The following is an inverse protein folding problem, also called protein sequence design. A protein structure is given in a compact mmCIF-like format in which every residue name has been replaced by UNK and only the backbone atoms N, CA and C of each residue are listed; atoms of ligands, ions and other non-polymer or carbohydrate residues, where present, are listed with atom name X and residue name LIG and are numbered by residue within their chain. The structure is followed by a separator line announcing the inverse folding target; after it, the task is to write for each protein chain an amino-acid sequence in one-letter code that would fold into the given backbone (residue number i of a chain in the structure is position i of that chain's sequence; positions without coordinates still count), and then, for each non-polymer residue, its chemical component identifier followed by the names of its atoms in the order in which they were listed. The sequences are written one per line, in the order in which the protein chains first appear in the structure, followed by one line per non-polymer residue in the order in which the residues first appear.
data_IF_672960362871
#
_entry.id   IF_672960362871
#
_cell.length_a   1.000
_cell.length_b   1.000
_cell.length_c   1.000
_cell.angle_alpha   90.00
_cell.angle_beta   90.00
_cell.angle_gamma   90.00
#
_symmetry.space_group_name_H-M   'P 1'
#
loop_
_entity.id
_entity.type
_entity.pdbx_description
1 polymer ?
#
# COMPACT_ATOMS: atom_id res chain seq x y z
N UNK A 1 -5.65 -3.72 13.80
CA UNK A 1 -5.73 -2.53 12.65
C UNK A 1 -4.37 -1.94 12.44
N UNK A 2 -4.03 -2.21 11.54
CA UNK A 2 -2.80 -1.18 10.80
C UNK A 2 -2.75 0.14 11.35
N UNK A 3 -3.98 0.63 10.03
CA UNK A 3 -3.84 1.79 10.64
C UNK A 3 -5.09 2.68 11.86
N UNK A 4 -4.64 3.96 12.11
CA UNK A 4 -5.01 4.45 13.39
C UNK A 4 -6.18 5.82 12.79
N UNK A 5 -6.73 6.75 13.84
CA UNK A 5 -7.78 8.00 13.47
C UNK A 5 -6.51 8.78 13.01
N UNK A 6 -5.15 9.15 13.69
CA UNK A 6 -4.13 9.84 12.73
C UNK A 6 -4.17 9.62 11.47
N UNK A 7 -4.27 8.57 10.90
CA UNK A 7 -3.81 8.19 9.29
C UNK A 7 -5.53 8.67 8.46
N UNK A 8 -6.39 8.49 9.35
CA UNK A 8 -7.72 8.49 8.66
C UNK A 8 -7.79 10.10 9.01
N UNK A 9 -7.56 10.93 9.32
CA UNK A 9 -7.30 12.27 9.64
C UNK A 9 -6.64 12.97 8.50
N UNK A 10 -5.41 12.36 8.58
CA UNK A 10 -4.62 12.92 7.54
C UNK A 10 -4.99 12.33 6.04
N UNK A 11 -5.43 11.81 6.17
CA UNK A 11 -6.36 10.95 4.33
C UNK A 11 -7.48 12.10 4.24
N UNK A 12 -8.65 12.40 4.87
CA UNK A 12 -10.16 12.97 4.80
C UNK A 12 -9.35 14.35 4.51
N UNK A 13 -8.49 14.89 5.61
CA UNK A 13 -8.35 16.38 5.84
C UNK A 13 -6.80 16.70 5.73
N UNK A 14 -6.05 16.24 4.23
CA UNK A 14 -4.55 16.56 4.57
C UNK A 14 -4.34 18.71 4.56
N UNK A 15 -3.72 18.29 6.06
CA UNK A 15 -3.23 19.86 6.26
C UNK A 15 -4.07 20.35 7.46
N UNK A 16 -5.08 19.90 7.29
CA UNK A 16 -5.83 20.38 8.77
C UNK A 16 -5.52 20.43 9.80
N UNK A 17 -5.43 21.11 11.15
CA UNK A 17 -5.16 21.53 12.61
C UNK A 17 -6.00 20.79 13.30
N UNK A 18 -5.66 19.63 13.87
CA UNK A 18 -6.05 18.94 15.39
C UNK A 18 -4.93 18.63 16.23
N UNK A 19 -5.30 18.08 17.05
CA UNK A 19 -4.98 17.61 18.64
C UNK A 19 -5.64 16.08 18.79
N UNK A 20 -4.82 15.02 19.16
CA UNK A 20 -5.47 13.89 19.50
C UNK A 20 -4.58 13.49 20.55
N UNK A 21 -5.95 13.26 21.98
CA UNK A 21 -5.07 13.02 23.42
C UNK A 21 -5.58 11.33 23.50
N UNK A 22 -4.82 10.62 23.27
CA UNK A 22 -4.80 9.13 23.39
C UNK A 22 -5.03 8.33 21.99
N UNK A 23 -5.41 7.43 22.13
CA UNK A 23 -5.73 6.50 20.53
C UNK A 23 -7.03 6.63 20.43
N UNK A 24 -8.28 7.39 20.67
CA UNK A 24 -9.58 7.30 20.65
C UNK A 24 -9.86 8.52 20.01
N UNK A 25 -11.11 8.43 19.76
CA UNK A 25 -11.84 9.55 18.79
C UNK A 25 -12.05 10.30 20.15
N UNK A 26 -12.84 10.29 20.83
CA UNK A 26 -13.09 11.06 22.59
C UNK A 26 -12.00 11.78 22.35
N UNK A 27 -10.66 11.71 22.23
CA UNK A 27 -9.68 12.78 22.56
C UNK A 27 -9.37 13.24 21.72
N UNK A 28 -10.36 13.25 20.79
CA UNK A 28 -9.97 14.28 19.41
C UNK A 28 -10.20 15.82 19.62
N UNK A 29 -9.56 16.80 19.66
CA UNK A 29 -9.65 18.05 19.23
C UNK A 29 -9.36 19.03 18.50
N UNK A 30 -10.53 19.29 17.74
CA UNK A 30 -10.42 20.06 15.88
C UNK A 30 -10.18 21.37 15.94
N UNK A 31 -9.31 21.99 15.73
CA UNK A 31 -8.81 23.19 15.37
C UNK A 31 -8.72 24.15 14.29
N UNK A 32 -9.23 23.06 13.52
CA UNK A 32 -9.59 23.55 11.83
C UNK A 32 -10.63 24.47 11.14
N UNK A 33 -10.48 25.15 10.15
CA UNK A 33 -11.82 25.88 9.68
C UNK A 33 -12.26 25.05 9.14
N UNK A 34 -11.86 24.43 8.79
CA UNK A 34 -12.92 23.20 7.64
C UNK A 34 -13.59 22.14 8.67
N UNK A 35 -14.61 21.73 7.71
CA UNK A 35 -15.52 20.99 8.66
C UNK A 35 -14.91 19.70 9.32
N UNK A 36 -15.10 19.30 10.88
CA UNK A 36 -14.69 18.06 11.71
C UNK A 36 -15.37 16.80 10.81
N UNK A 37 -14.36 15.78 10.57
CA UNK A 37 -14.94 14.62 9.87
C UNK A 37 -15.90 13.93 11.13
N UNK A 38 -16.62 13.35 10.62
CA UNK A 38 -17.18 12.37 11.66
C UNK A 38 -16.96 11.28 12.18
N UNK A 39 -16.96 10.70 13.42
CA UNK A 39 -16.77 9.11 14.13
C UNK A 39 -16.88 8.45 12.75
N UNK A 40 -17.93 8.35 11.98
CA UNK A 40 -18.01 7.04 11.43
C UNK A 40 -17.21 7.48 10.47
N UNK A 41 -17.10 8.25 9.35
CA UNK A 41 -15.88 9.08 8.28
C UNK A 41 -15.02 8.48 8.99
N UNK A 42 -14.49 8.88 9.58
CA UNK A 42 -12.98 8.09 10.07
C UNK A 42 -12.66 6.64 10.56
N UNK A 43 -13.46 6.06 11.07
CA UNK A 43 -13.20 4.73 10.91
C UNK A 43 -13.79 3.97 10.07
N UNK A 44 -15.02 4.43 8.71
CA UNK A 44 -14.70 3.75 7.22
C UNK A 44 -13.53 4.24 6.63
N UNK A 45 -12.67 5.02 7.18
CA UNK A 45 -11.67 5.77 6.08
C UNK A 45 -10.41 4.67 7.06
N UNK A 46 -10.30 4.38 8.39
CA UNK A 46 -9.40 3.50 8.69
C UNK A 46 -9.81 2.11 7.97
N UNK A 47 -10.80 1.82 7.78
CA UNK A 47 -11.30 0.47 7.64
C UNK A 47 -10.75 0.26 6.01
N UNK A 48 -10.90 0.87 5.14
CA UNK A 48 -10.39 1.34 3.53
C UNK A 48 -9.15 1.38 3.45
N UNK A 49 -8.02 2.12 4.52
CA UNK A 49 -6.81 2.12 4.22
C UNK A 49 -6.13 0.91 4.64
N UNK A 50 -7.05 -0.16 5.84
CA UNK A 50 -6.33 -1.52 5.96
C UNK A 50 -6.63 -2.06 5.30
N UNK A 51 -7.45 -1.74 3.91
CA UNK A 51 -8.13 -3.20 3.18
C UNK A 51 -7.33 -2.78 1.94
N UNK A 52 -6.61 -1.87 1.80
CA UNK A 52 -6.26 -1.47 0.93
C UNK A 52 -4.50 -1.95 0.86
N UNK A 53 -4.08 -2.19 1.81
CA UNK A 53 -3.28 -2.10 2.47
C UNK A 53 -1.91 -3.12 1.90
N UNK A 54 -2.12 -4.47 1.53
CA UNK A 54 -1.66 -5.50 1.26
C UNK A 54 -1.15 -4.91 -0.14
N UNK A 55 -2.38 -4.76 -1.02
CA UNK A 55 -2.13 -4.51 -2.15
C UNK A 55 -0.86 -3.57 -2.63
N UNK A 56 -0.57 -2.48 -1.52
CA UNK A 56 0.07 -1.16 -1.49
C UNK A 56 1.53 -1.72 -1.33
N UNK A 57 1.63 -2.63 -0.37
CA UNK A 57 2.63 -3.20 -0.41
C UNK A 57 3.33 -4.34 -1.12
N UNK A 58 2.61 -5.22 -1.75
CA UNK A 58 2.69 -5.80 -2.52
C UNK A 58 2.81 -5.64 -4.10
N UNK A 59 2.33 -3.91 -4.33
CA UNK A 59 2.88 -2.73 -5.46
C UNK A 59 4.54 -2.53 -5.26
N UNK A 60 4.68 -2.22 -3.73
CA UNK A 60 6.15 -1.59 -3.15
C UNK A 60 7.22 -2.81 -3.88
N UNK A 61 7.02 -3.99 -3.36
CA UNK A 61 7.78 -4.85 -3.19
C UNK A 61 8.11 -5.53 -4.89
N UNK A 62 6.92 -5.40 -5.60
CA UNK A 62 6.79 -5.71 -7.17
C UNK A 62 7.77 -4.90 -7.57
N UNK A 63 7.72 -3.16 -7.60
CA UNK A 63 8.49 -2.25 -8.06
C UNK A 63 10.28 -2.47 -7.67
N UNK A 64 10.12 -2.47 -6.49
CA UNK A 64 11.93 -2.88 -6.46
C UNK A 64 12.08 -4.09 -7.57
N UNK A 65 11.06 -5.22 -7.75
CA UNK A 65 11.66 -6.13 -8.47
C UNK A 65 11.75 -6.00 -9.67
N UNK A 66 11.06 -5.27 -10.49
CA UNK A 66 11.17 -4.25 -11.40
C UNK A 66 12.83 -3.58 -12.12
N UNK A 67 12.87 -2.62 -11.06
CA UNK A 67 13.97 -2.12 -10.57
C UNK A 67 15.35 -2.84 -10.67
N UNK A 68 14.83 -3.90 -10.07
CA UNK A 68 16.68 -4.67 -10.03
C UNK A 68 16.68 -5.33 -11.46
N UNK A 69 15.68 -5.32 -12.73
CA UNK A 69 16.03 -5.57 -13.73
C UNK A 69 16.32 -4.91 -14.99
N UNK A 70 15.73 -3.32 -14.60
CA UNK A 70 15.57 -2.37 -15.60
C UNK A 70 16.90 -1.89 -16.68
N UNK A 71 18.29 -2.44 -16.29
CA UNK A 71 19.48 -2.67 -16.79
C UNK A 71 19.35 -3.33 -18.01
N UNK A 72 18.54 -4.93 -17.96
CA UNK A 72 18.28 -5.67 -18.89
C UNK A 72 17.77 -5.06 -19.98
N UNK A 73 16.79 -3.76 -20.03
CA UNK A 73 16.16 -3.33 -21.16
C UNK A 73 16.13 -1.86 -21.63
N UNK A 74 17.49 -1.58 -21.05
CA UNK A 74 18.24 -0.51 -21.65
C UNK A 74 18.84 -0.40 -22.97
N UNK A 75 18.92 0.52 -23.97
CA UNK A 75 18.84 0.68 -25.39
C UNK A 75 20.23 -0.35 -26.21
N UNK A 76 21.24 -0.51 -25.16
CA UNK A 76 22.56 -1.29 -25.26
C UNK A 76 22.44 -2.31 -24.83
N UNK A 77 21.08 -2.87 -24.46
CA UNK A 77 21.27 -4.37 -24.27
C UNK A 77 19.84 -5.20 -24.99
N UNK A 78 20.07 -6.22 -25.18
CA UNK A 78 19.10 -7.15 -25.99
C UNK A 78 18.18 -8.22 -24.77
N UNK A 79 17.37 -7.94 -24.76
CA UNK A 79 16.78 -8.84 -23.35
C UNK A 79 16.04 -10.42 -23.43
N UNK A 80 16.40 -11.15 -23.33
CA UNK A 80 15.76 -12.50 -23.63
C UNK A 80 14.23 -12.69 -23.38
N UNK A 81 13.48 -13.17 -24.13
CA UNK A 81 12.14 -13.62 -23.92
C UNK A 81 11.30 -13.95 -22.08
N UNK A 82 12.74 -14.53 -21.68
CA UNK A 82 12.50 -14.77 -20.38
C UNK A 82 12.11 -13.96 -19.63
N UNK A 83 13.20 -12.98 -19.63
CA UNK A 83 13.27 -11.49 -18.88
C UNK A 83 12.21 -10.62 -19.29
N UNK A 84 11.34 -10.57 -20.56
CA UNK A 84 10.56 -10.00 -21.18
C UNK A 84 9.41 -10.48 -20.46
N UNK A 85 9.06 -11.58 -20.14
CA UNK A 85 7.81 -11.90 -19.86
C UNK A 85 7.95 -12.28 -18.60
N UNK A 86 9.26 -12.06 -17.34
CA UNK A 86 9.17 -11.95 -16.01
C UNK A 86 8.63 -11.34 -15.85
N UNK A 87 9.46 -9.54 -16.37
CA UNK A 87 8.93 -8.41 -16.22
C UNK A 87 7.72 -8.56 -16.28
N UNK A 88 6.80 -8.64 -17.58
CA UNK A 88 5.25 -7.98 -17.56
C UNK A 88 4.64 -9.20 -16.97
N UNK A 89 4.89 -10.25 -16.36
CA UNK A 89 4.46 -11.26 -15.57
C UNK A 89 4.47 -10.14 -13.76
N UNK A 90 5.22 -9.38 -13.51
CA UNK A 90 5.41 -8.55 -11.85
C UNK A 90 4.80 -7.15 -12.73
N UNK A 91 4.49 -6.59 -13.78
CA UNK A 91 3.27 -5.59 -14.05
C UNK A 91 1.92 -6.12 -14.02
N UNK A 92 1.49 -7.61 -14.33
CA UNK A 92 0.52 -8.04 -14.53
C UNK A 92 0.15 -8.57 -13.15
N UNK A 93 0.68 -8.84 -12.08
CA UNK A 93 0.50 -9.74 -10.33
C UNK A 93 -0.80 -8.73 -10.16
N UNK A 94 -0.56 -7.33 -9.71
CA UNK A 94 -1.83 -7.09 -9.14
C UNK A 94 -3.02 -6.81 -8.80
N UNK A 95 -3.04 -7.26 -10.86
CA UNK A 95 -4.69 -7.63 -11.30
C UNK A 95 -5.44 -8.94 -10.99
N UNK A 96 -4.31 -9.89 -10.95
CA UNK A 96 -4.67 -11.60 -10.40
C UNK A 96 -4.29 -11.46 -8.58
N UNK A 97 -2.91 -11.10 -7.99
CA UNK A 97 -3.45 -11.29 -6.99
C UNK A 97 -4.43 -11.14 -5.95
N UNK A 98 -4.38 -11.72 -4.80
CA UNK A 98 -5.02 -11.44 -4.02
C UNK A 98 -4.30 -11.46 -2.32
N UNK A 99 -3.50 -10.31 -1.97
CA UNK A 99 -2.66 -10.43 -1.00
C UNK A 99 -3.29 -10.25 0.66
N UNK A 100 -2.35 -10.61 1.42
CA UNK A 100 -3.18 -10.31 2.84
C UNK A 100 -1.87 -10.15 3.43
N UNK A 101 -2.35 -9.43 4.59
CA UNK A 101 -1.06 -9.21 5.82
C UNK A 101 -1.11 -10.72 7.10
N UNK A 102 0.24 -10.67 6.76
CA UNK A 102 0.16 -11.54 8.42
C UNK A 102 0.16 -10.83 9.65
N UNK A 103 0.26 -11.34 10.57
CA UNK A 103 -0.44 -10.88 12.45
C UNK A 103 0.20 -10.16 12.72
N UNK A 104 1.63 -9.53 12.24
CA UNK A 104 2.50 -8.21 11.96
C UNK A 104 2.05 -7.06 11.22
N UNK A 105 1.31 -7.22 10.46
CA UNK A 105 0.51 -6.46 9.61
C UNK A 105 1.62 -6.05 8.66
N UNK A 106 2.58 -7.25 7.97
CA UNK A 106 3.17 -7.00 7.06
C UNK A 106 3.33 -8.30 5.59
N UNK A 107 3.16 -8.08 4.35
CA UNK A 107 2.80 -8.71 3.45
C UNK A 107 3.04 -10.24 4.08
N UNK A 108 1.75 -10.81 3.83
CA UNK A 108 1.98 -12.60 3.90
C UNK A 108 2.40 -12.75 2.55
N UNK A 109 3.91 -13.86 2.57
CA UNK A 109 4.17 -14.08 1.67
C UNK A 109 3.82 -15.63 0.93
N UNK A 110 2.88 -15.91 1.51
CA UNK A 110 1.87 -17.21 1.21
C UNK A 110 0.61 -16.90 0.68
N UNK A 111 -0.17 -15.95 0.57
CA UNK A 111 -1.08 -15.51 0.07
C UNK A 111 -0.89 -15.27 -1.50
N UNK A 112 -0.02 -15.35 -2.12
CA UNK A 112 0.13 -15.34 -3.26
C UNK A 112 1.69 -15.91 -3.90
N UNK A 113 1.56 -15.93 -4.83
CA UNK A 113 3.17 -16.44 -5.46
C UNK A 113 3.73 -15.18 -6.08
N UNK A 114 4.92 -15.31 -6.22
CA UNK A 114 5.77 -14.43 -6.81
C UNK A 114 6.06 -15.10 -8.24
N UNK A 115 6.33 -14.25 -9.59
CA UNK A 115 6.81 -15.01 -10.71
C UNK A 115 8.03 -15.30 -10.36
N UNK A 116 8.61 -16.24 -11.15
CA UNK A 116 9.76 -17.24 -11.22
C UNK A 116 10.88 -16.19 -11.86
N UNK A 117 12.03 -15.75 -10.93
CA UNK A 117 13.03 -14.79 -11.95
C UNK A 117 13.86 -16.07 -12.78
N UNK A 118 13.91 -15.64 -14.26
CA UNK A 118 14.41 -16.43 -15.05
C UNK A 118 15.88 -17.05 -14.68
N UNK A 119 16.46 -16.46 -13.68
CA UNK A 119 18.04 -17.03 -12.81
C UNK A 119 17.59 -18.05 -11.82
#
# INVERSE_FOLDING_TARGET
MKYDITHALVALKPGAQWSLNGFDYTGLEWLDSEQQPTKQEIFDKIAELDAAEPMRLLRIERNKKIALTDWRVLPDQTPSDDWINYRQALRDLPASASPKLNSDYELDLTSFTWPTDPE
#
